data_IF_096659164699
#
_entry.id   IF_096659164699
#
_cell.length_a   1.000
_cell.length_b   1.000
_cell.length_c   1.000
_cell.angle_alpha   90.00
_cell.angle_beta   90.00
_cell.angle_gamma   90.00
#
_symmetry.space_group_name_H-M   'P 1'
#
loop_
_entity.id
_entity.type
_entity.pdbx_description
1 polymer ?
#
# COMPACT_ATOMS: atom_id res chain seq x y z
N UNK A 1 -27.78 10.92 2.52
CA UNK A 1 -26.63 9.79 2.56
C UNK A 1 -25.55 10.62 2.27
N UNK A 2 -24.71 11.37 3.09
CA UNK A 2 -23.40 11.73 2.65
C UNK A 2 -22.90 11.41 2.65
N UNK A 3 -21.27 11.31 1.66
CA UNK A 3 -19.88 10.69 1.51
C UNK A 3 -19.12 11.40 2.42
N UNK A 4 -18.62 11.30 3.31
CA UNK A 4 -17.16 11.48 4.18
C UNK A 4 -15.92 11.23 3.99
N UNK A 5 -14.95 12.12 3.61
CA UNK A 5 -13.46 11.62 3.49
C UNK A 5 -12.78 11.53 4.85
N UNK A 6 -12.26 10.22 4.82
CA UNK A 6 -11.98 9.67 5.93
C UNK A 6 -9.96 9.72 5.59
N UNK A 7 -9.63 9.51 5.43
CA UNK A 7 -7.80 9.47 4.66
C UNK A 7 -7.97 8.96 3.12
N UNK A 8 -6.39 9.80 2.99
CA UNK A 8 -5.50 9.28 1.99
C UNK A 8 -4.44 8.70 2.34
N UNK A 9 -3.86 7.49 2.43
CA UNK A 9 -2.75 7.22 2.97
C UNK A 9 -2.30 6.81 1.57
N UNK A 10 -0.55 7.26 1.97
CA UNK A 10 0.47 7.33 0.61
C UNK A 10 1.34 6.32 1.30
N UNK A 11 2.57 5.76 0.28
CA UNK A 11 3.66 5.37 0.36
C UNK A 11 4.95 6.67 0.29
N UNK A 12 5.38 6.94 1.38
CA UNK A 12 6.28 8.09 1.53
C UNK A 12 7.12 7.94 2.96
N UNK A 13 7.68 9.04 2.77
CA UNK A 13 8.53 9.29 4.39
C UNK A 13 7.87 8.56 5.52
N UNK A 14 7.94 8.10 6.77
CA UNK A 14 7.87 7.43 8.00
C UNK A 14 6.08 7.25 7.86
N UNK A 15 5.72 6.24 6.65
CA UNK A 15 3.68 6.20 6.52
C UNK A 15 3.67 4.95 6.84
N UNK A 16 4.70 4.40 5.91
CA UNK A 16 4.49 2.77 6.07
C UNK A 16 5.61 2.08 7.31
N UNK A 17 4.72 0.72 7.72
CA UNK A 17 6.18 -0.40 8.14
C UNK A 17 6.35 -1.05 7.07
N UNK A 18 7.67 -1.43 7.74
CA UNK A 18 8.67 -2.79 6.85
C UNK A 18 9.02 -4.02 7.49
N UNK A 19 9.13 -5.11 6.91
CA UNK A 19 9.60 -6.05 8.12
C UNK A 19 9.63 -6.94 6.39
N UNK A 20 10.22 -8.56 7.17
CA UNK A 20 10.46 -9.73 6.11
C UNK A 20 9.49 -10.73 6.81
N UNK A 21 8.65 -9.93 7.54
CA UNK A 21 7.44 -10.98 8.10
C UNK A 21 6.06 -10.04 7.75
N UNK A 22 4.67 -10.55 7.20
CA UNK A 22 4.53 -9.53 6.96
C UNK A 22 3.16 -10.00 8.49
N UNK A 23 3.23 -10.66 9.62
CA UNK A 23 2.48 -10.16 10.35
C UNK A 23 3.40 -9.29 11.43
N UNK A 24 4.46 -8.99 11.66
CA UNK A 24 5.21 -7.83 11.90
C UNK A 24 5.32 -6.87 11.29
N UNK A 25 4.95 -6.59 10.23
CA UNK A 25 4.88 -5.09 9.17
C UNK A 25 3.12 -4.49 10.04
N UNK A 26 2.63 -5.66 9.63
CA UNK A 26 0.80 -5.29 10.35
C UNK A 26 0.94 -4.42 11.54
N UNK A 27 1.85 -5.25 12.64
CA UNK A 27 1.79 -5.40 14.34
C UNK A 27 2.72 -4.08 14.09
N UNK A 28 3.68 -3.27 13.51
CA UNK A 28 4.55 -2.64 13.64
C UNK A 28 3.28 -1.29 13.05
N UNK A 29 2.39 -1.71 12.02
CA UNK A 29 1.93 -0.30 10.97
C UNK A 29 0.65 -0.25 12.53
N UNK A 30 0.21 -1.06 13.06
CA UNK A 30 -0.47 -0.76 13.93
C UNK A 30 -0.38 -0.04 15.55
N UNK A 31 0.77 -1.11 15.55
CA UNK A 31 1.50 -0.14 16.67
C UNK A 31 1.90 1.39 16.92
N UNK A 32 1.95 2.01 15.32
CA UNK A 32 2.82 3.46 14.65
C UNK A 32 1.40 4.04 15.15
N UNK A 33 0.22 3.77 14.82
CA UNK A 33 -0.91 4.67 15.14
C UNK A 33 -1.53 4.47 16.75
N UNK A 34 -0.97 3.78 17.12
CA UNK A 34 -0.80 3.71 18.79
C UNK A 34 0.05 4.62 19.69
N UNK A 35 1.13 4.76 19.02
CA UNK A 35 2.52 5.57 19.64
C UNK A 35 3.02 4.49 20.58
N UNK A 36 2.76 3.31 20.11
CA UNK A 36 3.92 2.41 20.39
C UNK A 36 5.25 1.54 19.72
N UNK A 37 5.92 1.50 20.55
CA UNK A 37 7.67 0.52 19.65
C UNK A 37 7.55 -0.54 19.84
N UNK A 38 8.12 -1.67 19.28
CA UNK A 38 9.07 -0.88 17.82
C UNK A 38 7.67 -0.42 16.80
N UNK A 39 8.35 0.31 15.88
CA UNK A 39 8.13 0.87 14.74
C UNK A 39 9.02 0.54 13.45
N UNK A 40 9.36 0.39 12.76
CA UNK A 40 10.12 0.35 11.70
C UNK A 40 9.75 1.03 10.33
N UNK A 41 9.89 2.35 9.64
CA UNK A 41 9.50 2.38 8.39
C UNK A 41 10.37 2.13 7.18
N UNK A 42 9.48 1.98 6.60
CA UNK A 42 10.40 2.11 5.28
C UNK A 42 11.35 3.44 4.85
N UNK A 43 12.44 2.91 3.76
CA UNK A 43 13.21 3.86 3.58
C UNK A 43 12.73 4.39 1.75
N UNK A 44 12.94 5.91 1.63
CA UNK A 44 12.62 6.08 0.58
C UNK A 44 14.01 6.28 -0.53
N UNK A 45 13.62 5.48 -1.48
CA UNK A 45 14.65 5.32 -2.58
C UNK A 45 14.74 6.09 -3.93
N UNK A 46 13.68 7.03 -3.87
CA UNK A 46 13.66 7.90 -5.41
C UNK A 46 13.28 6.88 -6.20
N UNK A 47 13.14 7.24 -7.86
CA UNK A 47 12.30 7.26 -8.73
C UNK A 47 13.60 6.48 -9.13
N UNK A 48 13.66 5.31 -10.62
CA UNK A 48 13.89 5.34 -11.85
C UNK A 48 13.49 5.95 -12.86
N UNK A 49 14.26 6.89 -13.09
CA UNK A 49 14.03 8.16 -13.87
C UNK A 49 14.21 7.46 -15.47
N UNK A 50 12.58 7.53 -16.09
CA UNK A 50 11.93 7.02 -17.55
C UNK A 50 12.12 5.79 -17.33
N UNK A 51 12.43 5.18 -16.70
CA UNK A 51 11.45 3.51 -16.55
C UNK A 51 10.37 3.54 -15.61
N UNK A 52 10.06 3.50 -14.46
CA UNK A 52 8.95 3.72 -13.75
C UNK A 52 7.74 4.65 -13.98
N UNK A 53 6.79 4.46 -14.11
CA UNK A 53 5.73 5.36 -13.71
C UNK A 53 5.23 5.64 -12.10
N UNK A 54 5.31 7.66 -12.40
CA UNK A 54 4.83 8.26 -11.61
C UNK A 54 3.43 8.63 -10.87
N UNK A 55 3.28 8.25 -9.53
CA UNK A 55 1.42 8.71 -9.38
C UNK A 55 1.77 10.50 -8.94
N UNK A 56 1.68 10.88 -9.60
CA UNK A 56 1.59 12.54 -9.14
C UNK A 56 0.20 13.42 -9.58
N UNK A 57 0.33 14.25 -8.30
CA UNK A 57 -0.85 15.48 -8.32
C UNK A 57 -0.54 16.21 -9.47
N UNK A 58 -1.90 16.74 -9.96
CA UNK A 58 -1.62 17.89 -10.84
C UNK A 58 -1.20 18.92 -10.38
N UNK A 59 -0.24 19.62 -10.89
CA UNK A 59 0.37 20.77 -10.33
C UNK A 59 -0.44 21.92 -10.13
N UNK A 60 -1.78 22.20 -10.32
CA UNK A 60 -2.99 23.16 -10.62
C UNK A 60 -3.97 22.40 -10.11
N UNK A 61 -3.53 21.24 -9.48
CA UNK A 61 -5.04 20.49 -7.80
C UNK A 61 -5.19 21.59 -6.93
N UNK A 62 -6.40 22.01 -6.99
CA UNK A 62 -7.36 23.10 -6.26
C UNK A 62 -8.26 22.37 -5.60
N UNK A 63 -8.46 21.28 -5.21
CA UNK A 63 -9.51 20.58 -5.10
C UNK A 63 -9.72 21.10 -3.42
N UNK A 64 -8.92 21.41 -2.70
CA UNK A 64 -8.71 22.12 -1.03
C UNK A 64 -9.34 23.57 -0.87
N UNK A 65 -8.87 24.54 -2.04
CA UNK A 65 -9.17 25.65 -2.24
C UNK A 65 -10.67 26.50 -1.55
N UNK A 66 -11.33 25.54 -1.98
CA UNK A 66 -12.61 26.21 -2.02
C UNK A 66 -13.45 25.23 -1.39
N UNK A 67 -13.17 24.18 -0.83
CA UNK A 67 -14.13 23.09 -0.11
C UNK A 67 -12.85 22.32 0.84
N UNK A 68 -12.84 21.96 2.02
CA UNK A 68 -12.27 21.69 2.86
C UNK A 68 -11.87 20.11 2.39
N UNK A 69 -10.79 19.84 1.78
CA UNK A 69 -10.70 18.23 1.13
C UNK A 69 -9.24 17.70 1.98
N UNK A 70 -9.43 17.09 2.55
CA UNK A 70 -8.32 16.51 3.06
C UNK A 70 -7.34 15.69 2.85
N UNK A 71 -7.46 15.61 1.67
CA UNK A 71 -6.46 14.86 0.73
C UNK A 71 -5.56 15.88 0.20
N UNK A 72 -5.95 17.23 0.02
CA UNK A 72 -5.34 18.62 -0.72
C UNK A 72 -3.61 18.18 0.08
N UNK A 73 -3.59 18.16 1.42
CA UNK A 73 -2.38 17.99 2.49
C UNK A 73 -1.79 16.92 2.05
N UNK A 74 -2.41 15.85 1.97
CA UNK A 74 -1.51 15.19 1.52
C UNK A 74 -0.88 14.74 0.08
N UNK A 75 0.92 14.34 0.43
CA UNK A 75 1.52 14.29 -0.79
C UNK A 75 1.25 13.23 -1.37
N UNK A 76 2.30 13.50 -3.06
CA UNK A 76 2.06 12.44 -4.08
C UNK A 76 3.03 11.34 -3.34
N UNK A 77 2.67 10.00 -3.27
CA UNK A 77 3.33 8.50 -3.23
C UNK A 77 4.57 8.74 -3.86
N UNK A 78 5.24 8.02 -2.75
CA UNK A 78 6.66 8.35 -3.39
C UNK A 78 7.07 6.70 -3.03
N UNK A 79 8.40 6.26 -3.90
CA UNK A 79 9.19 5.04 -4.27
C UNK A 79 9.50 4.55 -2.53
N UNK A 80 9.34 3.09 -2.24
CA UNK A 80 9.53 3.09 -0.71
C UNK A 80 10.21 1.87 -0.91
N UNK A 81 11.06 1.17 0.11
CA UNK A 81 11.88 -0.03 0.29
C UNK A 81 12.32 -0.22 1.94
N UNK A 82 12.57 -1.18 1.92
CA UNK A 82 12.36 -1.80 3.65
C UNK A 82 13.79 -0.90 3.88
N UNK A 83 15.27 -1.15 2.51
CA UNK A 83 16.48 -0.62 3.13
C UNK A 83 16.53 0.36 1.47
N UNK A 84 18.06 0.54 1.65
CA UNK A 84 18.69 1.17 0.30
C UNK A 84 19.42 -0.34 -0.38
N UNK A 85 19.57 -1.41 -0.02
CA UNK A 85 19.91 -2.57 -0.96
C UNK A 85 18.61 -3.08 -1.56
N UNK A 86 18.65 -3.36 -2.49
CA UNK A 86 18.09 -3.92 -3.87
C UNK A 86 18.41 -5.25 -4.35
N UNK A 87 18.49 -6.46 -3.64
CA UNK A 87 19.14 -7.62 -3.95
C UNK A 87 17.73 -8.56 -4.42
N UNK A 88 18.62 -8.82 -5.78
CA UNK A 88 17.17 -9.94 -6.14
C UNK A 88 16.61 -11.12 -5.65
N UNK A 89 15.62 -11.84 -5.79
CA UNK A 89 14.64 -12.42 -4.94
C UNK A 89 14.57 -12.47 -3.59
N UNK A 90 15.08 -11.32 -3.19
CA UNK A 90 14.10 -10.62 -1.76
C UNK A 90 12.91 -10.50 -1.83
N UNK A 91 12.07 -10.76 -0.90
CA UNK A 91 10.44 -10.59 -0.54
C UNK A 91 10.84 -9.70 0.76
N UNK A 92 9.85 -8.25 0.63
CA UNK A 92 9.87 -7.44 1.57
C UNK A 92 7.87 -7.19 2.03
N UNK A 93 7.73 -7.32 3.30
CA UNK A 93 6.46 -6.53 3.58
C UNK A 93 6.55 -5.25 3.96
N UNK A 94 5.22 -4.78 3.90
CA UNK A 94 4.91 -3.31 3.94
C UNK A 94 3.90 -3.34 4.73
N UNK A 95 3.42 -2.42 5.67
CA UNK A 95 1.70 -2.41 6.19
C UNK A 95 1.09 -0.57 6.67
N UNK A 96 0.43 -0.13 6.14
CA UNK A 96 -0.09 0.78 6.90
C UNK A 96 -1.50 0.48 7.07
N UNK A 97 -2.00 1.21 8.67
CA UNK A 97 -3.22 0.99 9.33
C UNK A 97 -3.73 2.38 9.14
N UNK A 98 -5.16 2.38 9.35
CA UNK A 98 -6.24 3.07 9.57
C UNK A 98 -6.99 3.18 10.55
N UNK A 99 -7.61 3.60 11.79
CA UNK A 99 -7.96 3.40 12.77
C UNK A 99 -9.51 3.62 12.64
N UNK A 100 -10.17 2.61 12.56
CA UNK A 100 -11.73 2.48 12.55
C UNK A 100 -12.69 3.54 13.40
N UNK A 101 -13.04 4.54 12.93
CA UNK A 101 -14.15 5.29 13.92
C UNK A 101 -15.52 5.07 13.62
N UNK A 102 -16.23 4.36 12.98
CA UNK A 102 -17.22 4.13 12.75
C UNK A 102 -17.45 2.64 12.35
N UNK A 103 -19.02 2.22 12.53
CA UNK A 103 -19.44 0.82 11.86
C UNK A 103 -19.63 0.78 10.10
N UNK A 104 -19.71 2.35 9.85
CA UNK A 104 -20.73 2.10 8.31
C UNK A 104 -19.85 1.47 7.31
N UNK A 105 -20.68 1.80 6.40
CA UNK A 105 -19.76 0.82 5.30
C UNK A 105 -18.92 2.03 4.32
N UNK A 106 -17.52 1.56 4.56
CA UNK A 106 -16.37 2.32 4.04
C UNK A 106 -16.20 1.98 2.33
N UNK A 107 -16.35 2.86 1.18
CA UNK A 107 -15.67 2.85 0.33
C UNK A 107 -14.15 3.13 -0.36
N UNK A 108 -13.31 2.20 -0.36
CA UNK A 108 -11.79 1.94 -0.55
C UNK A 108 -11.81 2.26 -1.90
N UNK A 109 -10.35 2.95 -2.74
CA UNK A 109 -9.83 2.94 -3.81
C UNK A 109 -8.29 2.93 -3.83
N UNK A 110 -7.51 1.91 -4.34
CA UNK A 110 -6.35 1.40 -4.15
C UNK A 110 -5.93 1.77 -5.58
N UNK A 111 -4.63 2.75 -5.82
CA UNK A 111 -3.63 2.06 -6.78
C UNK A 111 -2.29 1.27 -6.30
N UNK A 112 -1.59 0.83 -6.43
CA UNK A 112 -0.79 -0.02 -6.25
C UNK A 112 0.35 0.09 -7.52
N UNK A 113 1.53 0.79 -7.37
CA UNK A 113 2.74 0.42 -7.99
C UNK A 113 3.69 -0.40 -7.47
N UNK A 114 4.13 -1.96 -7.66
CA UNK A 114 5.62 -2.59 -7.61
C UNK A 114 6.38 -2.80 -8.49
N UNK A 115 7.90 -2.92 -8.70
CA UNK A 115 8.79 -3.02 -9.86
C UNK A 115 8.86 -4.38 -10.55
N UNK A 116 8.60 -5.34 -9.51
CA UNK A 116 8.21 -6.85 -10.20
C UNK A 116 7.40 -7.49 -10.11
N UNK A 117 6.46 -8.20 -8.46
CA UNK A 117 5.72 -8.62 -8.02
C UNK A 117 5.10 -8.30 -7.19
N UNK A 118 3.71 -8.11 -6.56
CA UNK A 118 3.30 -7.81 -5.55
C UNK A 118 1.88 -8.50 -4.97
N UNK A 119 1.66 -8.45 -3.65
CA UNK A 119 0.10 -8.86 -3.55
C UNK A 119 -0.05 -7.99 -2.27
N UNK A 120 -1.59 -7.87 -2.42
CA UNK A 120 -2.23 -6.65 -1.63
C UNK A 120 -3.42 -7.59 -0.61
N UNK A 121 -2.95 -6.73 0.66
CA UNK A 121 -4.17 -7.70 1.52
C UNK A 121 -4.93 -6.37 2.15
N UNK A 122 -6.05 -6.53 2.29
CA UNK A 122 -7.34 -5.63 2.99
C UNK A 122 -7.77 -6.53 4.01
N UNK A 123 -7.50 -6.04 5.17
CA UNK A 123 -7.75 -6.75 6.64
C UNK A 123 -8.15 -5.73 7.82
N UNK A 124 -9.53 -6.51 8.74
CA UNK A 124 -9.88 -5.77 9.75
C UNK A 124 -8.68 -6.45 10.82
N UNK A 125 -8.26 -6.08 11.42
CA UNK A 125 -6.98 -6.94 12.46
C UNK A 125 -7.51 -5.75 13.83
N UNK A 126 -7.58 -6.32 14.84
CA UNK A 126 -7.33 -6.15 16.41
C UNK A 126 -6.20 -5.30 17.15
N UNK A 127 -6.17 -4.58 17.81
CA UNK A 127 -5.09 -3.66 18.05
C UNK A 127 -3.41 -4.76 18.84
N UNK A 128 -4.17 -6.16 18.65
CA UNK A 128 -2.75 -7.48 19.11
C UNK A 128 -2.51 -8.00 17.54
N UNK A 129 -3.15 -7.34 16.65
CA UNK A 129 -2.56 -7.99 15.03
C UNK A 129 -3.84 -9.35 14.97
N UNK A 130 -4.11 -9.88 15.87
CA UNK A 130 -5.11 -11.06 14.97
C UNK A 130 -6.35 -10.41 13.70
N UNK A 131 -6.14 -11.85 12.95
CA UNK A 131 -7.01 -10.98 11.51
C UNK A 131 -8.62 -11.42 12.18
N UNK A 132 -9.05 -10.45 11.84
CA UNK A 132 -10.79 -10.62 12.29
C UNK A 132 -11.22 -11.27 10.85
N UNK A 133 -11.42 -9.87 9.78
CA UNK A 133 -11.63 -10.08 8.26
C UNK A 133 -10.98 -10.15 7.49
N UNK A 134 -11.02 -10.64 6.14
CA UNK A 134 -10.32 -10.24 4.92
C UNK A 134 -11.27 -9.53 3.72
N UNK A 135 -10.68 -8.87 3.18
CA UNK A 135 -11.89 -8.09 1.95
C UNK A 135 -11.46 -8.17 0.68
N UNK A 136 -10.04 -9.04 0.54
CA UNK A 136 -9.72 -9.38 -0.85
C UNK A 136 -10.16 -11.09 -0.94
N UNK A 137 -9.60 -11.49 -2.30
CA UNK A 137 -9.60 -12.94 -2.38
C UNK A 137 -8.59 -13.49 -1.51
N UNK A 138 -8.87 -15.08 -1.80
CA UNK A 138 -8.20 -16.28 -1.18
C UNK A 138 -6.65 -15.73 -1.57
N UNK A 139 -5.92 -15.31 -1.30
CA UNK A 139 -4.01 -15.40 -1.83
C UNK A 139 -3.82 -13.45 -1.41
N UNK A 140 -4.51 -12.53 -1.63
CA UNK A 140 -4.39 -11.16 -1.86
C UNK A 140 -4.61 -10.49 -3.29
N UNK A 141 -5.03 -9.52 -3.73
CA UNK A 141 -4.52 -9.36 -5.13
C UNK A 141 -3.22 -9.22 -5.47
N UNK A 142 -3.47 -9.97 -6.26
CA UNK A 142 -1.97 -10.42 -7.02
C UNK A 142 -1.28 -9.82 -8.24
N UNK A 143 -0.12 -8.99 -8.09
CA UNK A 143 0.36 -8.66 -9.52
C UNK A 143 1.92 -9.41 -9.92
N UNK A 144 2.15 -9.64 -10.86
CA UNK A 144 3.07 -10.98 -11.15
C UNK A 144 3.17 -12.03 -10.82
N UNK A 145 4.03 -13.13 -10.55
CA UNK A 145 4.50 -14.07 -10.25
C UNK A 145 5.03 -13.88 -8.96
N UNK A 146 4.47 -14.64 -7.49
CA UNK A 146 5.57 -14.47 -6.78
C UNK A 146 6.80 -15.79 -6.41
N UNK A 147 7.73 -15.34 -7.83
CA UNK A 147 8.88 -16.68 -7.81
C UNK A 147 10.19 -15.45 -8.53
N UNK A 148 11.05 -15.88 -7.33
CA UNK A 148 12.35 -14.85 -7.75
C UNK A 148 12.61 -15.03 -9.38
N UNK A 149 12.59 -16.31 -10.14
CA UNK A 149 13.03 -16.20 -11.25
C UNK A 149 12.32 -16.04 -12.58
N UNK A 150 10.99 -15.12 -11.87
CA UNK A 150 10.26 -15.06 -12.68
C UNK A 150 11.02 -13.63 -14.05
N UNK A 151 11.34 -12.98 -13.73
CA UNK A 151 11.94 -12.24 -14.88
C UNK A 151 12.24 -12.96 -16.04
N UNK A 152 12.82 -14.05 -16.09
CA UNK A 152 14.08 -15.10 -16.91
C UNK A 152 13.01 -16.21 -17.51
N UNK A 153 11.59 -16.41 -17.20
CA UNK A 153 10.42 -16.99 -17.74
C UNK A 153 9.34 -16.33 -18.01
N UNK A 154 8.83 -15.46 -17.01
CA UNK A 154 7.49 -15.08 -16.97
C UNK A 154 7.03 -13.43 -17.65
N UNK A 155 7.83 -12.70 -16.98
CA UNK A 155 7.76 -11.44 -17.04
C UNK A 155 9.25 -11.06 -18.36
N UNK A 156 8.71 -11.68 -19.64
CA UNK A 156 9.91 -11.83 -20.88
C UNK A 156 9.22 -10.70 -21.40
N UNK A 157 8.19 -10.06 -21.45
CA UNK A 157 7.86 -9.26 -22.78
C UNK A 157 6.75 -8.41 -21.75
N UNK A 158 6.84 -7.37 -22.84
CA UNK A 158 5.73 -5.64 -22.82
C UNK A 158 4.95 -6.17 -23.00
N UNK A 159 3.91 -5.11 -21.94
CA UNK A 159 4.50 -4.60 -20.52
C UNK A 159 4.71 -5.80 -19.57
N UNK A 160 5.88 -4.99 -19.19
CA UNK A 160 6.10 -5.64 -17.84
C UNK A 160 5.54 -5.34 -16.87
N UNK A 161 6.10 -5.79 -15.53
CA UNK A 161 5.13 -5.78 -14.41
C UNK A 161 5.38 -4.02 -14.01
N UNK A 162 6.60 -3.67 -14.02
CA UNK A 162 7.37 -2.55 -13.56
C UNK A 162 6.28 -0.98 -14.68
N UNK A 163 5.71 -1.67 -15.69
CA UNK A 163 5.10 -0.92 -16.50
C UNK A 163 4.02 -0.77 -16.11
N UNK A 164 3.06 -1.04 -15.25
CA UNK A 164 1.71 -1.05 -14.56
C UNK A 164 1.37 -0.43 -13.34
N UNK A 165 0.47 0.02 -13.15
CA UNK A 165 -0.34 0.22 -11.73
C UNK A 165 -1.69 -0.41 -11.86
N UNK A 166 -1.86 -1.54 -10.62
CA UNK A 166 -2.63 -2.15 -10.24
C UNK A 166 -3.55 -0.85 -9.72
N UNK A 167 -4.98 -0.82 -10.13
CA UNK A 167 -5.87 -0.78 -9.32
C UNK A 167 -7.19 -1.61 -8.79
N UNK A 168 -7.67 -1.26 -8.09
CA UNK A 168 -8.75 -1.75 -7.40
C UNK A 168 -9.82 -0.74 -6.27
N UNK A 169 -11.18 -0.98 -6.57
CA UNK A 169 -11.75 -0.20 -5.09
C UNK A 169 -13.27 -1.34 -5.01
N UNK A 170 -13.63 -0.84 -3.98
CA UNK A 170 -14.53 -1.68 -3.19
C UNK A 170 -15.77 -0.37 -2.22
N UNK A 171 -17.23 -0.83 -2.46
CA UNK A 171 -17.75 0.18 -1.77
C UNK A 171 -18.31 -0.41 -0.49
N UNK A 172 -18.32 -1.87 -0.19
CA UNK A 172 -19.03 -2.32 0.75
C UNK A 172 -18.15 -2.68 1.57
N UNK A 173 -17.14 -2.10 2.41
CA UNK A 173 -16.25 -2.76 3.32
C UNK A 173 -16.86 -2.11 4.78
N UNK A 174 -17.32 -3.05 5.32
CA UNK A 174 -17.74 -2.87 6.54
C UNK A 174 -17.42 -3.47 7.77
N UNK A 175 -16.70 -2.74 8.85
CA UNK A 175 -15.75 -3.20 9.71
C UNK A 175 -16.37 -3.97 11.01
N UNK A 176 -16.19 -4.87 11.78
CA UNK A 176 -16.83 -5.54 12.91
C UNK A 176 -16.97 -4.48 14.12
N UNK A 177 -15.61 -4.09 14.39
CA UNK A 177 -14.98 -2.87 15.31
C UNK A 177 -14.74 -1.42 15.44
N UNK A 178 -15.30 -0.98 16.11
CA UNK A 178 -14.42 0.67 16.24
C UNK A 178 -13.12 0.09 17.01
N UNK A 179 -12.86 -0.81 17.69
CA UNK A 179 -11.71 -1.22 18.58
C UNK A 179 -10.71 -1.58 17.37
N UNK A 180 -10.89 -2.10 16.70
CA UNK A 180 -9.73 -2.86 15.38
C UNK A 180 -9.31 -1.55 14.19
N UNK A 181 -8.53 -2.16 13.57
CA UNK A 181 -7.79 -1.20 12.48
C UNK A 181 -8.17 -1.71 10.86
N UNK A 182 -8.40 -1.14 9.80
CA UNK A 182 -7.79 -1.46 8.62
C UNK A 182 -6.39 -1.34 8.48
N UNK A 183 -6.11 -2.89 7.92
CA UNK A 183 -4.41 -2.46 7.78
C UNK A 183 -4.60 -3.43 6.30
N UNK A 184 -3.82 -1.92 5.38
CA UNK A 184 -3.13 -2.67 4.27
C UNK A 184 -2.09 -3.19 4.06
N UNK A 185 -1.73 -4.43 3.71
CA UNK A 185 -0.12 -4.70 4.08
C UNK A 185 0.26 -5.39 2.56
N UNK A 186 1.59 -5.54 2.17
CA UNK A 186 1.80 -5.61 0.83
C UNK A 186 3.13 -6.66 0.89
N UNK A 187 3.32 -7.82 0.53
CA UNK A 187 4.02 -8.45 -0.01
C UNK A 187 4.59 -8.29 -1.27
N UNK A 188 6.09 -7.85 -1.48
CA UNK A 188 6.68 -7.23 -2.43
C UNK A 188 7.71 -8.16 -2.63
N UNK A 189 8.01 -8.41 -3.67
CA UNK A 189 9.29 -9.83 -4.27
C UNK A 189 9.58 -8.38 -5.50
N UNK A 190 11.22 -8.31 -5.18
CA UNK A 190 12.64 -8.16 -6.41
C UNK A 190 12.64 -9.42 -6.88
N UNK A 191 12.52 -9.29 -8.36
CA UNK A 191 12.96 -10.84 -9.08
C UNK A 191 14.46 -10.82 -9.01
N UNK A 192 14.94 -11.74 -9.73
CA UNK A 192 16.54 -11.67 -9.62
C UNK A 192 16.78 -11.12 -11.50
N UNK A 193 17.51 -10.52 -11.61
CA UNK A 193 17.84 -10.44 -13.10
C UNK A 193 19.77 -10.45 -13.32
N UNK A 194 19.73 -10.33 -14.91
CA UNK A 194 21.35 -10.07 -15.20
C UNK A 194 21.24 -9.17 -15.67
N UNK A 195 20.63 -8.03 -15.41
CA UNK A 195 20.94 -7.00 -15.78
C UNK A 195 20.93 -6.00 -13.82
N UNK A 196 22.70 -4.67 -14.89
CA UNK A 196 22.83 -3.52 -13.83
C UNK A 196 22.28 -3.31 -12.81
N UNK A 197 21.16 -2.99 -13.53
CA UNK A 197 19.97 -2.01 -12.89
C UNK A 197 19.18 -3.22 -11.85
N UNK A 198 19.03 -3.11 -10.91
CA UNK A 198 17.88 -4.01 -10.10
C UNK A 198 16.82 -3.23 -9.36
N UNK A 199 16.26 -2.69 -9.95
CA UNK A 199 16.15 -1.47 -8.41
C UNK A 199 14.19 -2.40 -7.83
N UNK A 200 14.35 -2.28 -6.88
CA UNK A 200 13.19 -2.39 -5.69
C UNK A 200 12.29 -1.47 -5.47
N UNK A 201 11.14 -1.53 -5.24
CA UNK A 201 10.15 -0.29 -5.27
C UNK A 201 8.44 -0.84 -4.90
N UNK A 202 8.09 0.01 -3.70
CA UNK A 202 6.59 -0.19 -3.65
C UNK A 202 6.35 1.18 -3.48
N UNK A 203 4.97 1.89 -4.78
CA UNK A 203 4.71 3.35 -4.17
C UNK A 203 2.91 2.64 -4.62
N UNK A 204 1.90 3.57 -3.64
CA UNK A 204 0.83 3.55 -3.42
C UNK A 204 -0.04 4.61 -3.12
N UNK A 205 -1.05 4.68 -3.66
CA UNK A 205 -2.01 5.92 -2.49
C UNK A 205 -3.15 4.46 -1.97
N UNK A 206 -4.05 5.02 -1.25
CA UNK A 206 -5.36 4.40 -0.43
C UNK A 206 -6.20 5.54 -0.10
N UNK A 207 -7.15 6.06 -0.94
CA UNK A 207 -8.18 6.69 -0.63
C UNK A 207 -9.63 5.59 0.37
N UNK A 208 -9.98 6.32 1.40
CA UNK A 208 -10.67 6.00 3.00
C UNK A 208 -12.28 6.56 2.54
N UNK A 209 -12.93 6.60 2.74
CA UNK A 209 -14.47 7.25 3.00
C UNK A 209 -15.62 6.27 3.49
N UNK A 210 -16.14 6.99 3.56
CA UNK A 210 -17.59 6.54 4.75
C UNK A 210 -19.00 7.07 3.65
N UNK A 211 -19.86 6.20 3.88
CA UNK A 211 -21.16 6.24 3.59
C UNK A 211 -21.35 6.39 4.63
N UNK A 212 -22.41 7.45 5.39
CA UNK A 212 -23.12 7.74 6.32
C UNK A 212 -24.42 7.26 6.11
N UNK A 213 -24.91 6.45 6.55
CA UNK A 213 -26.21 5.55 6.78
C UNK A 213 -27.23 6.65 7.87
N UNK A 214 -28.13 6.96 7.15
CA UNK A 214 -29.20 8.18 7.96
C UNK A 214 -29.36 7.44 9.37
#
# INVERSE_FOLDING_TARGET
MAVIELARLVSGTNTQASSVDRSDACLKAIRKLQNLSPTQDAVLIGNVPRVWPELQKYENDNSGANTPSIFWSVPSPQFVWDDDSFEGGEIRYFAQAFKIESLDEHTIFVAVFADNAHRLFIEERTGGNSVIKTFNPKGGFEDGLMVASASFTDDTTTPFNWQKIRLWSSDDIRPVSTDNYLVFSFEVLNYDTTDTLNPAGLAYFIDIYRRETD
#
